data_IF_035343821289
#
_entry.id   IF_035343821289
#
_cell.length_a   1.000
_cell.length_b   1.000
_cell.length_c   1.000
_cell.angle_alpha   90.00
_cell.angle_beta   90.00
_cell.angle_gamma   90.00
#
_symmetry.space_group_name_H-M   'P 1'
#
loop_
_entity.id
_entity.type
_entity.pdbx_description
1 polymer ?
#
# COMPACT_ATOMS: atom_id res chain seq x y z
N UNK A 1 -10.39 -8.56 -1.91
CA UNK A 1 -10.45 -9.55 -0.78
C UNK A 1 -10.02 -8.09 0.17
N UNK A 2 -10.62 -7.73 1.68
CA UNK A 2 -9.89 -6.99 2.05
C UNK A 2 -9.18 -7.36 2.67
N UNK A 3 -8.00 -6.64 3.38
CA UNK A 3 -6.64 -6.85 3.96
C UNK A 3 -6.96 -7.60 5.25
N UNK A 4 -5.75 -8.10 5.57
CA UNK A 4 -5.41 -8.56 6.92
C UNK A 4 -5.99 -6.97 8.11
N UNK A 5 -6.69 -7.66 8.79
CA UNK A 5 -6.91 -5.58 9.85
C UNK A 5 -5.78 -5.94 10.88
N UNK A 6 -4.84 -7.13 10.80
CA UNK A 6 -3.84 -7.01 11.82
C UNK A 6 -2.67 -5.66 11.92
N UNK A 7 -2.65 -5.00 12.81
CA UNK A 7 -1.86 -3.71 12.78
C UNK A 7 -2.44 -2.44 12.19
N UNK A 8 -3.63 -2.40 11.55
CA UNK A 8 -3.93 -1.53 11.07
C UNK A 8 -3.61 -0.16 11.97
N UNK A 9 -4.84 -0.62 13.50
CA UNK A 9 -4.94 0.44 14.27
C UNK A 9 -3.95 1.06 14.79
N UNK A 10 -2.68 0.35 15.03
CA UNK A 10 -1.05 0.70 15.19
C UNK A 10 -0.53 1.83 14.29
N UNK A 11 -1.01 1.24 12.63
CA UNK A 11 -0.66 2.22 11.30
C UNK A 11 -1.53 3.54 11.74
N UNK A 12 -2.33 3.61 12.12
CA UNK A 12 -3.81 4.27 11.45
C UNK A 12 -3.28 5.57 12.73
N UNK A 13 -2.56 4.64 13.80
CA UNK A 13 -2.48 5.70 15.27
C UNK A 13 -0.91 6.72 14.88
N UNK A 14 -0.36 5.55 13.87
CA UNK A 14 1.39 6.35 13.69
C UNK A 14 1.20 7.51 12.56
N UNK A 15 -0.17 7.30 11.26
CA UNK A 15 -0.60 8.53 10.60
C UNK A 15 -0.90 9.56 11.03
N UNK A 16 -1.89 9.32 12.28
CA UNK A 16 -2.59 10.43 12.94
C UNK A 16 -1.45 11.34 13.90
N UNK A 17 -0.60 10.50 14.05
CA UNK A 17 0.93 11.38 15.41
C UNK A 17 1.76 11.74 14.01
N UNK A 18 1.69 11.71 12.80
CA UNK A 18 2.46 12.46 12.24
C UNK A 18 2.35 12.66 10.68
N UNK A 19 1.01 13.06 10.45
CA UNK A 19 0.38 14.03 9.24
C UNK A 19 -0.41 14.63 9.79
N UNK A 20 -0.50 16.01 9.59
CA UNK A 20 -1.83 17.11 9.37
C UNK A 20 -2.79 16.76 9.35
N UNK A 21 -4.03 17.05 9.42
CA UNK A 21 -5.23 16.54 8.49
C UNK A 21 -6.00 17.13 7.07
N UNK A 22 -4.86 17.94 6.74
CA UNK A 22 -4.85 18.37 5.47
C UNK A 22 -3.85 17.71 3.95
N UNK A 23 -2.96 16.60 4.95
CA UNK A 23 -2.24 16.15 4.55
C UNK A 23 -2.95 14.90 2.66
N UNK A 24 -1.75 15.49 2.05
CA UNK A 24 -2.23 14.70 0.77
C UNK A 24 -1.55 12.93 0.67
N UNK A 25 -2.54 11.90 0.56
CA UNK A 25 -2.52 10.99 0.93
C UNK A 25 -2.75 10.29 -0.59
N UNK A 26 -1.91 8.55 -0.84
CA UNK A 26 -2.44 8.24 -2.01
C UNK A 26 -2.79 6.95 -1.08
N UNK A 27 -3.73 5.97 -1.59
CA UNK A 27 -4.19 4.97 -1.15
C UNK A 27 -3.99 3.84 -2.09
N UNK A 28 -2.55 2.99 -2.36
CA UNK A 28 -2.35 2.15 -3.77
C UNK A 28 -3.14 0.69 -3.24
N UNK A 29 -3.91 -0.07 -4.58
CA UNK A 29 -4.76 -0.88 -4.49
C UNK A 29 -5.90 -1.14 -3.11
N UNK A 30 -6.61 0.17 -3.86
CA UNK A 30 -7.65 0.75 -2.34
C UNK A 30 -8.70 -0.45 -2.12
N UNK A 31 -8.60 -1.41 -2.81
CA UNK A 31 -9.61 -2.57 -3.58
C UNK A 31 -11.17 -2.02 -2.99
N UNK A 32 -11.52 -2.25 -1.68
CA UNK A 32 -12.69 -2.40 -0.61
C UNK A 32 -12.50 -0.69 0.30
N UNK A 33 -11.32 0.22 -0.29
CA UNK A 33 -11.50 1.50 0.49
C UNK A 33 -11.09 1.71 1.76
N UNK A 34 -10.61 0.11 2.81
CA UNK A 34 -10.70 0.04 3.93
C UNK A 34 -9.51 1.58 4.87
N UNK A 35 -8.54 2.45 3.92
CA UNK A 35 -7.49 3.04 4.53
C UNK A 35 -8.82 3.95 4.42
N UNK A 36 -9.56 4.70 3.47
CA UNK A 36 -10.33 5.81 3.88
C UNK A 36 -11.34 5.45 5.21
N UNK A 37 -11.59 4.77 5.14
CA UNK A 37 -12.45 4.19 6.40
C UNK A 37 -11.61 4.60 7.80
N UNK A 38 -10.23 3.91 7.95
CA UNK A 38 -9.70 4.27 9.06
C UNK A 38 -9.38 5.44 9.17
N UNK A 39 -8.84 6.51 8.14
CA UNK A 39 -8.37 7.66 8.28
C UNK A 39 -9.27 8.84 8.23
N UNK A 40 -10.85 8.77 8.53
CA UNK A 40 -11.75 10.11 8.09
C UNK A 40 -11.66 11.04 8.51
N UNK A 41 -10.88 11.48 8.77
CA UNK A 41 -10.37 13.04 9.23
C UNK A 41 -9.67 13.92 7.90
N UNK A 42 -9.36 13.10 7.01
CA UNK A 42 -8.39 13.44 5.94
C UNK A 42 -9.55 13.79 4.63
N UNK A 43 -9.33 14.34 4.25
CA UNK A 43 -10.12 14.44 2.93
C UNK A 43 -9.76 14.43 1.99
N UNK A 44 -8.09 14.33 1.68
CA UNK A 44 -7.06 14.83 0.70
C UNK A 44 -6.50 13.23 0.14
N UNK A 45 -7.57 12.21 0.02
CA UNK A 45 -7.27 10.82 0.06
C UNK A 45 -7.13 10.16 -1.38
N UNK A 46 -6.48 9.79 -2.31
CA UNK A 46 -6.33 9.64 -3.64
C UNK A 46 -6.55 7.98 -3.83
N UNK A 47 -7.08 7.44 -4.68
CA UNK A 47 -7.08 6.26 -4.72
C UNK A 47 -6.89 5.74 -5.82
N UNK A 48 -5.63 4.90 -6.07
CA UNK A 48 -4.87 4.10 -7.47
C UNK A 48 -5.75 2.49 -7.22
N UNK A 49 -6.56 1.94 -7.99
CA UNK A 49 -6.97 0.60 -8.38
C UNK A 49 -6.87 0.04 -9.51
N UNK A 50 -6.47 -0.94 -10.14
CA UNK A 50 -6.14 -1.55 -11.53
C UNK A 50 -7.02 -1.96 -11.38
N UNK A 51 -8.12 -3.17 -10.47
CA UNK A 51 -9.35 -3.94 -10.96
C UNK A 51 -10.55 -2.62 -11.10
N UNK A 52 -11.06 -2.57 -12.63
CA UNK A 52 -12.35 -1.53 -12.51
C UNK A 52 -13.37 -2.13 -11.75
N UNK A 53 -14.21 -3.76 -11.53
CA UNK A 53 -15.23 -3.50 -10.55
C UNK A 53 -14.52 -3.09 -8.91
N UNK A 54 -13.70 -2.92 -8.82
CA UNK A 54 -13.46 -2.37 -7.06
C UNK A 54 -12.97 -0.77 -7.39
N UNK A 55 -12.47 -0.37 -8.51
CA UNK A 55 -12.26 1.02 -8.71
C UNK A 55 -13.69 1.64 -8.46
N UNK A 56 -14.99 1.15 -9.47
CA UNK A 56 -16.70 1.69 -9.10
C UNK A 56 -16.81 1.55 -7.94
N UNK A 57 -16.51 0.86 -6.80
CA UNK A 57 -17.21 0.32 -5.96
C UNK A 57 -16.35 1.99 -4.50
N UNK A 58 -15.25 2.24 -4.92
CA UNK A 58 -14.89 3.15 -4.18
C UNK A 58 -15.73 4.43 -3.75
N UNK A 59 -15.78 4.66 -2.78
CA UNK A 59 -16.43 5.90 -2.53
C UNK A 59 -15.37 6.85 -1.43
N UNK A 60 -15.59 8.39 -1.35
CA UNK A 60 -15.49 8.90 0.04
C UNK A 60 -13.84 9.54 -0.77
N UNK A 61 -13.21 9.01 -1.42
CA UNK A 61 -12.09 9.47 -1.68
C UNK A 61 -11.97 10.45 -2.45
N UNK A 62 -11.41 11.47 -2.71
CA UNK A 62 -11.15 12.66 -3.37
C UNK A 62 -11.26 12.33 -4.80
N UNK A 63 -10.08 11.61 -5.20
CA UNK A 63 -10.13 11.31 -6.42
C UNK A 63 -10.02 9.65 -6.53
N UNK A 64 -10.56 8.77 -7.78
CA UNK A 64 -10.45 7.28 -7.67
C UNK A 64 -10.02 7.41 -9.44
N UNK A 65 -8.12 7.00 -9.62
CA UNK A 65 -7.90 6.52 -10.79
C UNK A 65 -8.01 5.19 -10.71
N UNK A 66 -8.75 4.59 -11.61
CA UNK A 66 -8.72 2.83 -12.57
C UNK A 66 -7.19 3.16 -13.65
N UNK A 67 -6.50 2.58 -12.56
CA UNK A 67 -5.12 2.40 -13.68
C UNK A 67 -4.17 1.47 -12.74
N UNK A 68 -3.32 1.24 -13.52
CA UNK A 68 -1.92 0.12 -13.19
C UNK A 68 -1.18 1.71 -11.90
N UNK A 69 -0.24 1.36 -11.15
CA UNK A 69 0.59 1.89 -10.08
C UNK A 69 1.76 2.34 -11.24
N UNK A 70 2.58 1.59 -11.71
CA UNK A 70 3.59 1.64 -13.03
C UNK A 70 3.39 3.02 -14.00
N UNK A 71 1.93 3.04 -14.27
CA UNK A 71 1.38 3.94 -15.00
C UNK A 71 0.76 5.26 -14.55
N UNK A 72 0.87 5.27 -13.45
CA UNK A 72 -0.02 6.68 -12.94
C UNK A 72 0.68 7.35 -12.69
N UNK A 73 0.23 8.96 -13.11
CA UNK A 73 0.87 9.82 -13.09
C UNK A 73 1.33 10.84 -11.71
N UNK A 74 2.27 10.11 -10.96
CA UNK A 74 2.20 10.80 -9.47
C UNK A 74 2.28 12.35 -9.67
N UNK A 75 1.89 13.03 -8.99
CA UNK A 75 2.07 14.51 -8.33
C UNK A 75 2.85 14.31 -6.66
N UNK A 76 2.60 15.13 -6.22
CA UNK A 76 3.83 14.77 -4.89
C UNK A 76 2.73 13.99 -3.41
N UNK A 77 2.82 13.45 -2.82
CA UNK A 77 2.24 13.23 -2.02
C UNK A 77 2.87 13.49 -0.20
N UNK A 78 2.65 13.62 0.56
CA UNK A 78 3.11 13.47 2.00
C UNK A 78 2.82 11.92 2.26
N UNK A 79 2.33 11.22 1.52
CA UNK A 79 2.11 9.58 2.29
C UNK A 79 1.64 9.13 1.42
N UNK A 80 2.18 8.12 0.96
CA UNK A 80 1.66 6.61 0.34
C UNK A 80 1.73 5.36 0.88
N UNK A 81 0.35 4.74 0.07
CA UNK A 81 0.07 3.74 1.35
C UNK A 81 -0.02 2.81 0.12
N UNK A 82 0.72 1.35 0.14
CA UNK A 82 0.82 0.41 -0.31
C UNK A 82 0.32 -0.92 0.13
N UNK A 83 -1.10 -1.09 0.25
CA UNK A 83 -1.69 -1.87 1.40
C UNK A 83 -1.95 -2.86 0.19
N UNK A 84 -1.32 -3.82 0.53
CA UNK A 84 -1.23 -5.69 -0.23
C UNK A 84 -1.13 -5.10 -1.53
N UNK A 85 -0.24 -4.81 -2.22
CA UNK A 85 -0.39 -4.81 -3.53
C UNK A 85 1.28 -5.52 -4.31
N UNK A 86 2.23 -5.42 -3.18
CA UNK A 86 3.76 -5.54 -4.13
C UNK A 86 4.09 -7.19 -4.01
N UNK A 87 3.16 -7.85 -3.20
CA UNK A 87 3.48 -9.26 -3.27
C UNK A 87 2.50 -9.76 -4.49
N UNK A 88 1.84 -8.83 -5.45
CA UNK A 88 1.01 -8.80 -6.88
C UNK A 88 1.99 -8.65 -7.70
N UNK A 89 3.10 -8.57 -7.21
CA UNK A 89 4.17 -8.04 -8.92
C UNK A 89 5.20 -8.44 -8.73
N UNK A 90 6.10 -9.11 -9.83
CA UNK A 90 7.37 -9.34 -9.70
C UNK A 90 8.80 -8.01 -9.08
N UNK A 91 9.46 -9.23 -8.41
CA UNK A 91 10.31 -8.29 -7.69
C UNK A 91 10.83 -7.25 -8.30
N UNK A 92 11.14 -7.54 -9.42
CA UNK A 92 12.07 -6.24 -10.38
C UNK A 92 10.56 -5.19 -10.56
N UNK A 93 9.63 -5.67 -10.97
CA UNK A 93 8.26 -4.36 -11.06
C UNK A 93 8.30 -3.74 -9.15
N UNK A 94 8.13 -4.62 -8.57
CA UNK A 94 7.80 -3.80 -7.29
C UNK A 94 9.18 -2.50 -6.68
N UNK A 95 10.11 -3.58 -7.08
CA UNK A 95 11.48 -2.54 -6.88
C UNK A 95 11.07 -1.23 -8.01
N UNK A 96 10.86 -0.89 -8.91
CA UNK A 96 10.76 -0.26 -9.85
C UNK A 96 9.71 0.71 -9.74
N UNK A 97 8.44 0.15 -9.22
CA UNK A 97 7.16 1.35 -8.54
C UNK A 97 7.38 1.94 -7.48
N UNK A 98 8.36 1.18 -6.23
CA UNK A 98 8.53 1.40 -5.12
C UNK A 98 9.99 2.47 -4.78
N UNK A 99 10.75 2.44 -6.22
CA UNK A 99 12.06 3.33 -6.22
C UNK A 99 11.19 4.60 -6.65
N UNK A 100 10.71 4.76 -7.90
CA UNK A 100 9.96 5.62 -8.51
C UNK A 100 8.60 6.47 -7.68
N UNK A 101 7.55 5.34 -6.75
CA UNK A 101 6.76 6.48 -5.70
C UNK A 101 7.70 7.00 -5.04
N UNK A 102 8.87 6.74 -4.27
CA UNK A 102 9.72 6.87 -3.08
C UNK A 102 10.38 8.64 -3.89
N UNK A 103 10.32 8.91 -4.67
CA UNK A 103 10.56 10.42 -5.51
C UNK A 103 9.52 11.27 -5.40
N UNK A 104 7.98 10.59 -4.65
CA UNK A 104 7.01 11.28 -5.17
C UNK A 104 6.20 11.50 -4.18
N UNK A 105 6.93 11.12 -2.52
CA UNK A 105 6.60 11.36 -1.85
C UNK A 105 7.23 11.86 -0.30
N UNK A 106 6.62 12.32 0.62
CA UNK A 106 7.45 12.46 1.99
C UNK A 106 7.80 11.15 2.90
N UNK A 107 6.80 10.35 2.92
CA UNK A 107 6.76 9.37 3.33
C UNK A 107 5.86 8.09 2.83
N UNK A 108 6.09 6.80 2.93
CA UNK A 108 5.93 5.36 2.11
C UNK A 108 5.44 4.57 2.87
N UNK A 109 4.32 3.82 3.60
CA UNK A 109 3.99 2.62 4.29
C UNK A 109 3.91 1.25 3.06
N UNK A 110 4.24 -0.01 3.33
CA UNK A 110 4.26 -0.73 2.23
C UNK A 110 4.00 -1.87 3.04
N UNK A 111 2.54 -2.47 3.26
CA UNK A 111 2.09 -3.53 4.04
C UNK A 111 2.38 -4.82 3.51
N UNK A 112 2.25 -6.06 3.88
CA UNK A 112 2.38 -6.94 2.92
C UNK A 112 2.54 -8.55 4.03
N UNK A 113 1.58 -9.38 3.83
CA UNK A 113 1.62 -10.63 4.38
C UNK A 113 3.07 -11.45 4.19
N UNK A 114 3.21 -12.81 5.19
CA UNK A 114 4.52 -13.16 4.90
C UNK A 114 4.19 -14.90 4.55
N UNK A 115 4.91 -16.03 3.71
CA UNK A 115 4.53 -17.16 3.76
C UNK A 115 3.09 -17.03 2.97
N UNK A 116 2.24 -16.45 2.18
CA UNK A 116 1.11 -16.40 1.84
C UNK A 116 1.42 -17.02 0.33
N UNK A 117 0.60 -18.18 0.27
CA UNK A 117 0.57 -18.67 -1.56
C UNK A 117 -1.72 -18.19 -1.72
N UNK A 118 -1.31 -17.11 -3.08
CA UNK A 118 -2.84 -16.66 -3.24
C UNK A 118 -2.88 -16.63 -5.25
N UNK A 119 -3.92 -17.32 -5.42
CA UNK A 119 -4.34 -17.62 -6.80
C UNK A 119 -5.23 -16.54 -6.98
N UNK A 120 -5.75 -16.22 -7.73
CA UNK A 120 -7.06 -15.42 -8.69
C UNK A 120 -7.85 -15.40 -7.76
N UNK A 121 -8.83 -14.56 -7.66
CA UNK A 121 -9.45 -14.84 -6.73
C UNK A 121 -11.05 -13.96 -7.22
N UNK A 122 -12.39 -14.26 -7.55
CA UNK A 122 -13.35 -13.21 -7.81
C UNK A 122 -13.08 -12.62 -8.95
N UNK A 123 -12.73 -13.78 -10.04
CA UNK A 123 -12.36 -13.16 -11.17
C UNK A 123 -11.21 -12.28 -11.21
N UNK A 124 -10.67 -11.57 -10.09
CA UNK A 124 -9.64 -10.95 -10.78
C UNK A 124 -8.27 -11.17 -10.27
N UNK A 125 -7.60 -11.19 -11.49
CA UNK A 125 -6.04 -11.53 -12.09
C UNK A 125 -5.30 -10.80 -11.24
N UNK A 126 -5.65 -10.18 -10.88
CA UNK A 126 -4.69 -8.74 -10.19
C UNK A 126 -3.93 -9.50 -8.32
N UNK A 127 -4.63 -10.65 -8.14
CA UNK A 127 -5.03 -10.75 -6.95
C UNK A 127 -4.17 -12.15 -6.77
N UNK A 128 -3.39 -12.48 -7.85
CA UNK A 128 -2.09 -13.52 -7.54
C UNK A 128 -1.13 -13.14 -7.16
N UNK A 129 -0.54 -13.92 -5.83
CA UNK A 129 0.46 -13.21 -5.23
C UNK A 129 1.80 -13.83 -6.13
N UNK A 130 3.09 -13.24 -6.63
CA UNK A 130 3.86 -13.44 -7.27
C UNK A 130 5.33 -13.95 -6.59
N UNK A 131 5.57 -13.25 -5.33
CA UNK A 131 6.10 -13.22 -3.90
C UNK A 131 5.58 -13.96 -3.33
N UNK A 132 5.09 -15.35 -3.14
CA UNK A 132 4.71 -16.10 -2.15
C UNK A 132 5.43 -16.71 -0.93
N UNK A 133 6.38 -16.47 -1.44
CA UNK A 133 7.86 -16.86 -0.29
C UNK A 133 8.59 -15.81 0.61
N UNK A 134 7.79 -14.38 0.92
CA UNK A 134 8.08 -13.25 1.86
C UNK A 134 8.37 -13.85 2.95
N UNK A 135 9.77 -13.22 3.50
CA UNK A 135 9.57 -13.95 5.16
C UNK A 135 9.95 -11.93 5.75
N UNK A 136 10.58 -11.73 6.43
CA UNK A 136 10.55 -10.63 6.98
C UNK A 136 12.47 -9.98 6.45
N UNK A 137 12.94 -11.28 6.77
CA UNK A 137 14.41 -11.13 5.96
C UNK A 137 14.79 -11.10 4.59
N UNK A 138 13.60 -11.78 3.95
CA UNK A 138 13.79 -11.60 2.27
C UNK A 138 13.18 -10.58 1.46
N UNK A 139 12.22 -9.66 2.29
CA UNK A 139 11.82 -8.73 2.06
C UNK A 139 12.56 -7.36 2.24
N UNK A 140 13.42 -7.57 3.83
CA UNK A 140 14.17 -6.65 3.78
C UNK A 140 15.55 -6.44 2.84
N UNK A 141 15.70 -7.69 2.51
CA UNK A 141 16.67 -7.83 1.46
C UNK A 141 16.17 -7.73 -0.31
N UNK A 142 15.21 -7.79 -0.41
CA UNK A 142 14.50 -7.41 -1.58
C UNK A 142 14.02 -5.79 -1.76
N UNK A 143 13.63 -5.20 -0.89
CA UNK A 143 14.01 -3.76 -0.64
C UNK A 143 14.71 -2.77 0.56
N UNK A 144 15.42 -2.99 0.26
CA UNK A 144 16.85 -2.42 1.52
C UNK A 144 16.50 -1.05 1.96
N UNK A 145 15.76 -0.35 1.09
CA UNK A 145 15.53 1.05 1.11
C UNK A 145 14.00 0.73 2.20
N UNK A 146 13.51 -0.04 2.76
CA UNK A 146 12.50 -0.04 3.67
C UNK A 146 12.99 -0.64 4.90
N UNK A 147 12.37 -0.21 6.25
CA UNK A 147 12.62 -0.53 7.51
C UNK A 147 10.96 -0.69 8.06
N UNK A 148 11.32 -1.77 9.32
CA UNK A 148 10.26 -2.00 9.79
C UNK A 148 9.38 -0.99 10.57
N UNK A 149 7.91 -1.10 10.20
CA UNK A 149 7.39 0.04 10.86
C UNK A 149 6.01 -0.42 12.01
N UNK A 150 6.23 -1.54 11.73
CA UNK A 150 5.32 -2.90 12.60
C UNK A 150 5.18 -3.82 12.25
N UNK A 151 5.79 -4.84 12.61
CA UNK A 151 5.62 -5.98 12.90
C UNK A 151 4.14 -6.60 13.56
N UNK A 152 3.15 -7.07 13.33
CA UNK A 152 2.30 -8.01 13.79
C UNK A 152 2.44 -8.60 14.85
N UNK A 153 3.51 -8.98 14.61
CA UNK A 153 3.87 -10.68 15.37
C UNK A 153 2.76 -12.17 14.97
N UNK A 154 2.57 -11.87 13.73
CA UNK A 154 1.54 -12.46 12.77
C UNK A 154 2.51 -12.66 11.41
N UNK A 155 2.07 -13.86 10.82
CA UNK A 155 2.78 -13.78 9.01
C UNK A 155 2.17 -12.20 8.40
N UNK A 156 2.50 -10.94 8.97
CA UNK A 156 1.94 -9.78 8.55
C UNK A 156 2.67 -8.33 8.84
N UNK A 157 3.31 -7.75 8.14
CA UNK A 157 4.09 -6.51 8.46
C UNK A 157 3.70 -5.53 7.48
N UNK A 158 3.71 -4.36 8.42
CA UNK A 158 4.48 -3.35 7.95
C UNK A 158 5.88 -2.42 7.58
N UNK A 159 6.19 -1.95 6.75
CA UNK A 159 7.18 -1.41 6.49
C UNK A 159 7.33 0.17 6.31
N UNK A 160 8.21 0.97 6.27
CA UNK A 160 8.02 2.33 5.80
C UNK A 160 9.38 2.38 5.20
N UNK A 161 9.25 3.70 4.54
CA UNK A 161 10.92 4.70 4.22
C UNK A 161 10.08 6.29 4.33
N UNK A 162 10.88 6.88 5.21
CA UNK A 162 10.90 8.16 5.48
C UNK A 162 12.07 8.83 4.44
N UNK A 163 11.21 10.18 3.90
CA UNK A 163 12.15 11.23 3.37
C UNK A 163 13.54 11.75 4.29
N UNK A 164 14.49 11.43 3.46
CA UNK A 164 15.79 11.79 4.12
C UNK A 164 16.36 10.86 5.09
N UNK A 165 16.36 9.72 5.16
CA UNK A 165 17.06 8.86 5.79
C UNK A 165 17.95 8.17 5.14
#
# INVERSE_FOLDING_TARGET
MSSYTYGKAEVRRWVLDNFPADAEILDVGACDGIWHWLLPQYDNIDAVEIFGPSAERLIGYRRVFHTDIAEFPYTWYDLIIFGDVIEHMTVDRARAVLDYASTRCRDMIVAVPYLYEQDEIYGNPWEKHLQPDLTPEIFAQRYPMLTVLHDTGKDYAYWHKRSGA
#
